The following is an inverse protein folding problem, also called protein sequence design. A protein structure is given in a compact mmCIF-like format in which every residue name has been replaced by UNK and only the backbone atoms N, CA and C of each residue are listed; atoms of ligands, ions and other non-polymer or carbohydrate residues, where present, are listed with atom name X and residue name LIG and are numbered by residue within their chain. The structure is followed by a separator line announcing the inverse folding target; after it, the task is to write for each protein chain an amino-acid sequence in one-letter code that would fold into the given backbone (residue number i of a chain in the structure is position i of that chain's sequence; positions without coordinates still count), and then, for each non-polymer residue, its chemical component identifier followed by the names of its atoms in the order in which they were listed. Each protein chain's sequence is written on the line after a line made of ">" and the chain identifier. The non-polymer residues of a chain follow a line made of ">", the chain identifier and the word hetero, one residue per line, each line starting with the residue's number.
data_IF_398650133747
#
_entry.id   IF_398650133747
#
_cell.length_a   1.000
_cell.length_b   1.000
_cell.length_c   1.000
_cell.angle_alpha   90.00
_cell.angle_beta   90.00
_cell.angle_gamma   90.00
#
_symmetry.space_group_name_H-M   'P 1'
#
loop_
_entity.id
_entity.type
_entity.pdbx_description
1 polymer ?
#
# COMPACT_ATOMS: atom_id res chain seq x y z
N UNK A 1 35.60 -13.34 -31.30
CA UNK A 1 34.23 -12.95 -30.96
C UNK A 1 33.84 -11.96 -29.61
N UNK A 2 33.50 -11.00 -29.85
CA UNK A 2 33.17 -10.04 -29.22
C UNK A 2 31.78 -10.02 -28.60
N UNK A 3 31.64 -10.39 -27.13
CA UNK A 3 30.28 -10.65 -26.84
C UNK A 3 29.59 -9.05 -26.39
N UNK A 4 28.99 -8.52 -26.92
CA UNK A 4 28.21 -7.43 -26.83
C UNK A 4 27.41 -7.57 -25.52
N UNK A 5 27.64 -6.65 -24.40
CA UNK A 5 27.29 -6.70 -23.54
C UNK A 5 26.27 -5.58 -23.68
N UNK A 6 25.14 -6.25 -23.67
CA UNK A 6 23.41 -5.70 -23.57
C UNK A 6 24.19 -5.03 -22.59
N UNK A 7 24.32 -3.64 -22.57
CA UNK A 7 23.74 -2.77 -21.90
C UNK A 7 22.12 -2.79 -21.14
N UNK A 8 21.67 -3.09 -19.67
CA UNK A 8 20.34 -3.01 -19.74
C UNK A 8 20.32 -1.55 -19.09
N UNK A 9 19.04 -1.29 -20.36
CA UNK A 9 18.41 -0.10 -20.08
C UNK A 9 17.62 0.24 -19.27
N UNK A 10 17.80 0.64 -17.89
CA UNK A 10 16.62 0.43 -16.31
C UNK A 10 15.38 1.34 -17.16
N UNK A 11 14.64 -0.07 -17.35
CA UNK A 11 13.12 0.56 -17.50
C UNK A 11 12.76 1.85 -16.21
N UNK A 12 12.52 3.01 -16.63
CA UNK A 12 11.78 3.76 -15.67
C UNK A 12 10.31 3.53 -15.42
N UNK A 13 9.95 2.41 -14.30
CA UNK A 13 8.70 2.59 -14.25
C UNK A 13 8.43 3.95 -13.50
N UNK A 14 7.18 4.58 -13.89
CA UNK A 14 6.48 5.40 -13.19
C UNK A 14 4.78 4.44 -12.86
N UNK A 15 4.98 4.63 -11.57
CA UNK A 15 3.95 3.87 -10.57
C UNK A 15 2.57 4.58 -11.33
N UNK A 16 1.72 4.07 -12.47
CA UNK A 16 0.77 5.20 -13.01
C UNK A 16 0.24 3.96 -13.64
N UNK A 17 0.29 2.45 -13.67
CA UNK A 17 -0.29 1.42 -13.91
C UNK A 17 -1.44 0.80 -13.85
N UNK A 18 -1.85 1.24 -12.47
CA UNK A 18 -2.41 0.98 -11.65
C UNK A 18 -3.95 1.19 -12.28
N UNK A 19 -4.98 0.52 -12.15
CA UNK A 19 -6.51 0.54 -12.83
C UNK A 19 -7.29 0.19 -11.47
N UNK A 20 -8.02 1.25 -11.12
CA UNK A 20 -8.65 1.37 -9.55
C UNK A 20 -9.96 0.84 -9.94
N UNK A 21 -11.19 0.29 -9.20
CA UNK A 21 -11.83 -0.60 -9.03
C UNK A 21 -13.21 0.07 -10.07
N UNK A 22 -13.84 -0.37 -10.91
CA UNK A 22 -15.13 0.34 -12.11
C UNK A 22 -16.04 -0.47 -11.72
N UNK A 23 -17.25 -0.16 -12.62
CA UNK A 23 -18.23 -0.65 -12.90
C UNK A 23 -18.11 -2.59 -13.06
N UNK A 24 -18.55 -3.59 -12.50
CA UNK A 24 -18.60 -4.05 -12.88
C UNK A 24 -17.00 -5.18 -12.92
N UNK A 25 -16.04 -4.43 -12.31
CA UNK A 25 -14.35 -4.79 -11.55
C UNK A 25 -14.22 -3.89 -10.50
N UNK A 26 -14.45 -5.61 -9.20
CA UNK A 26 -14.32 -4.98 -8.03
C UNK A 26 -12.76 -5.19 -7.34
N UNK A 27 -11.80 -4.67 -8.19
CA UNK A 27 -10.44 -5.22 -7.60
C UNK A 27 -9.81 -3.91 -8.56
N UNK A 28 -8.50 -3.94 -7.83
CA UNK A 28 -7.28 -2.59 -8.61
C UNK A 28 -6.72 -3.73 -9.69
N UNK A 29 -6.29 -3.40 -10.90
CA UNK A 29 -5.01 -4.01 -11.63
C UNK A 29 -3.99 -3.28 -11.81
N UNK A 30 -3.16 -3.93 -11.30
CA UNK A 30 -1.82 -3.82 -11.22
C UNK A 30 -1.03 -4.37 -12.32
N UNK A 31 0.15 -3.63 -12.75
CA UNK A 31 1.53 -4.26 -13.70
C UNK A 31 2.02 -5.15 -13.49
N UNK A 32 1.88 -6.27 -13.01
CA UNK A 32 2.87 -7.74 -12.65
C UNK A 32 4.36 -7.23 -12.86
N UNK A 33 4.88 -6.77 -13.75
CA UNK A 33 6.42 -6.67 -14.15
C UNK A 33 6.94 -5.10 -13.43
N UNK A 34 6.30 -4.24 -12.79
CA UNK A 34 6.78 -3.27 -12.66
C UNK A 34 6.49 -3.59 -11.23
N UNK A 35 5.57 -4.44 -10.35
CA UNK A 35 5.43 -4.89 -9.24
C UNK A 35 6.45 -5.68 -8.92
N UNK A 36 6.71 -6.88 -9.55
CA UNK A 36 8.06 -7.88 -9.81
C UNK A 36 9.18 -7.35 -9.24
N UNK A 37 9.52 -6.19 -10.85
CA UNK A 37 10.67 -5.05 -10.98
C UNK A 37 11.03 -4.53 -9.25
N UNK A 38 10.22 -3.97 -8.58
CA UNK A 38 10.65 -3.38 -7.26
C UNK A 38 10.49 -4.39 -6.11
N UNK A 39 9.84 -5.35 -6.11
CA UNK A 39 9.92 -6.19 -4.85
C UNK A 39 11.45 -6.80 -5.47
N UNK A 40 11.84 -7.13 -6.62
CA UNK A 40 13.41 -7.21 -6.79
C UNK A 40 14.54 -6.76 -6.33
N UNK A 41 14.12 -5.42 -6.53
CA UNK A 41 15.00 -4.62 -6.00
C UNK A 41 15.34 -4.35 -4.42
N UNK A 42 14.22 -4.46 -3.66
CA UNK A 42 13.87 -4.54 -2.04
C UNK A 42 14.29 -3.42 -1.55
N UNK A 43 15.40 -3.32 -0.41
CA UNK A 43 15.17 -1.53 0.10
C UNK A 43 15.73 -0.82 -0.94
N UNK A 44 16.62 -1.25 -2.11
CA UNK A 44 17.26 -0.19 -3.09
C UNK A 44 15.91 0.75 -3.80
N UNK A 45 14.49 -0.14 -3.43
CA UNK A 45 13.34 0.29 -4.51
C UNK A 45 12.81 1.64 -3.37
N UNK A 46 13.00 1.76 -1.64
CA UNK A 46 12.26 2.04 -0.93
C UNK A 46 12.51 3.58 -1.03
N UNK A 47 13.88 4.62 -1.66
CA UNK A 47 14.10 5.77 -2.00
C UNK A 47 12.91 6.41 -2.92
N UNK A 48 12.69 5.88 -3.59
CA UNK A 48 11.68 5.68 -5.07
C UNK A 48 10.50 5.92 -4.63
N UNK A 49 9.93 4.70 -3.70
CA UNK A 49 9.07 4.39 -3.61
C UNK A 49 8.76 5.64 -2.64
N UNK A 50 9.21 6.28 -1.59
CA UNK A 50 9.04 7.36 -0.95
C UNK A 50 8.81 8.54 -1.49
N UNK A 51 9.36 9.20 -2.33
CA UNK A 51 9.54 9.99 -3.48
C UNK A 51 8.16 9.98 -3.46
N UNK A 52 7.43 9.16 -4.19
CA UNK A 52 5.98 9.24 -5.01
C UNK A 52 5.25 9.35 -3.74
N UNK A 53 5.22 8.70 -2.52
CA UNK A 53 4.94 8.99 -1.65
C UNK A 53 4.74 9.84 -0.73
N UNK A 54 5.46 10.84 -1.05
CA UNK A 54 5.83 12.16 -0.33
C UNK A 54 5.08 13.19 -1.62
N UNK A 55 4.81 12.95 -2.59
CA UNK A 55 4.86 14.03 -3.70
C UNK A 55 3.44 14.19 -4.56
N UNK A 56 3.15 12.75 -4.80
CA UNK A 56 1.85 12.10 -5.01
C UNK A 56 0.61 12.71 -4.80
N UNK A 57 -0.17 12.94 -5.74
CA UNK A 57 -1.81 13.47 -5.24
C UNK A 57 -2.59 12.96 -6.24
N UNK A 58 -2.16 11.60 -6.81
CA UNK A 58 -3.08 10.98 -7.86
C UNK A 58 -3.53 9.63 -7.04
N UNK A 59 -4.68 9.53 -7.20
CA UNK A 59 -4.98 8.08 -6.16
C UNK A 59 -4.92 6.83 -6.55
N UNK A 60 -4.86 6.58 -7.96
CA UNK A 60 -4.23 5.51 -8.33
C UNK A 60 -2.70 5.22 -8.06
N UNK A 61 -1.68 6.16 -7.98
CA UNK A 61 -0.36 5.99 -8.21
C UNK A 61 -0.36 5.88 -6.73
N UNK A 62 -0.86 6.44 -5.63
CA UNK A 62 -0.62 6.16 -4.47
C UNK A 62 -0.94 4.76 -3.69
N UNK A 63 -2.24 4.29 -4.86
CA UNK A 63 -3.00 2.96 -4.22
C UNK A 63 -1.33 1.63 -4.91
N UNK A 64 -1.14 2.06 -5.64
CA UNK A 64 0.00 1.12 -7.03
C UNK A 64 1.05 1.35 -5.75
N UNK A 65 1.63 2.28 -5.34
CA UNK A 65 3.09 2.48 -4.53
C UNK A 65 2.53 1.89 -3.34
N UNK A 66 1.61 2.01 -2.59
CA UNK A 66 1.33 1.42 -1.20
C UNK A 66 1.08 -0.25 -1.64
N UNK A 67 0.47 -0.82 -2.83
CA UNK A 67 0.26 -2.10 -2.77
C UNK A 67 1.86 -2.70 -3.09
N UNK A 68 2.63 -2.36 -4.33
CA UNK A 68 4.07 -2.78 -4.16
C UNK A 68 4.59 -2.67 -2.89
N UNK A 69 4.78 -1.44 -1.91
CA UNK A 69 5.06 -1.82 -0.32
C UNK A 69 4.54 -3.22 0.41
N UNK A 70 3.45 -3.56 -0.10
CA UNK A 70 2.95 -4.55 0.65
C UNK A 70 3.60 -5.83 0.16
N UNK A 71 3.68 -5.90 -1.34
CA UNK A 71 4.37 -7.21 -1.50
C UNK A 71 5.91 -6.93 -1.07
N UNK A 72 6.30 -6.01 -1.23
CA UNK A 72 7.95 -5.50 -0.64
C UNK A 72 8.20 -6.17 0.67
N UNK A 73 6.97 -6.30 2.08
CA UNK A 73 6.80 -6.95 3.11
C UNK A 73 6.43 -8.12 3.18
N UNK A 74 6.08 -8.61 2.01
CA UNK A 74 5.66 -10.20 1.75
C UNK A 74 6.87 -11.03 1.29
N UNK A 75 7.83 -10.46 0.71
CA UNK A 75 9.43 -10.50 0.64
C UNK A 75 10.25 -10.78 1.52
N UNK A 76 9.97 -9.42 2.50
CA UNK A 76 11.14 -9.75 3.69
C UNK A 76 11.64 -8.37 3.43
N UNK A 77 11.49 -7.44 2.59
CA UNK A 77 12.06 -5.98 2.56
C UNK A 77 12.14 -5.46 3.84
N UNK A 78 13.16 -4.97 4.47
CA UNK A 78 13.11 -4.46 5.51
C UNK A 78 13.05 -3.08 5.93
N UNK A 79 13.18 -2.28 6.69
CA UNK A 79 12.58 -0.96 6.61
C UNK A 79 11.19 0.13 6.21
N UNK A 80 10.43 -0.29 5.90
CA UNK A 80 8.88 -0.16 5.24
C UNK A 80 8.61 0.11 6.75
N UNK A 81 8.67 -0.32 7.66
CA UNK A 81 8.19 0.05 8.93
C UNK A 81 8.49 1.27 9.54
N UNK A 82 9.86 2.03 8.90
CA UNK A 82 10.90 3.20 8.96
C UNK A 82 9.52 4.61 7.98
N UNK A 83 9.23 3.55 7.13
CA UNK A 83 8.31 4.63 5.93
C UNK A 83 7.14 5.24 6.85
N UNK A 84 6.91 4.74 8.16
CA UNK A 84 5.38 5.35 8.74
C UNK A 84 5.31 6.75 8.72
N UNK A 85 6.28 7.53 8.87
CA UNK A 85 5.72 9.13 8.93
C UNK A 85 5.51 9.40 7.58
N UNK A 86 5.99 8.83 6.92
CA UNK A 86 5.18 9.07 5.07
C UNK A 86 3.94 8.27 5.27
N UNK A 87 3.35 7.37 5.28
CA UNK A 87 2.05 6.44 5.49
C UNK A 87 1.59 7.48 6.04
N UNK A 88 1.62 7.92 7.25
CA UNK A 88 0.55 8.46 8.00
C UNK A 88 -0.15 9.82 7.83
N UNK A 89 0.48 10.46 6.77
CA UNK A 89 -0.10 11.44 5.73
C UNK A 89 -1.77 11.29 5.32
N UNK A 90 -1.94 9.55 5.05
CA UNK A 90 -2.49 9.02 4.35
C UNK A 90 -3.34 8.78 5.33
N UNK A 91 -3.27 8.94 6.44
CA UNK A 91 -4.30 8.25 8.01
C UNK A 91 -5.19 9.10 8.30
N UNK A 92 -5.77 10.24 6.95
CA UNK A 92 -7.38 11.05 7.08
C UNK A 92 -7.82 10.78 5.08
N UNK A 93 -7.31 10.06 4.78
CA UNK A 93 -8.15 9.32 3.68
C UNK A 93 -9.20 9.50 3.51
N UNK A 94 -10.08 9.81 2.08
CA UNK A 94 -11.76 9.22 2.18
C UNK A 94 -11.46 8.11 0.84
N UNK A 95 -10.60 7.78 0.78
CA UNK A 95 -10.36 7.10 -0.44
C UNK A 95 -10.23 5.27 -0.12
N UNK A 96 -11.12 4.57 -0.47
CA UNK A 96 -11.18 3.48 0.07
C UNK A 96 -10.15 2.30 -0.29
N UNK A 97 -9.81 2.65 -1.51
CA UNK A 97 -8.37 1.52 -2.43
C UNK A 97 -7.33 2.20 -1.28
N UNK A 98 -7.05 3.43 -0.55
CA UNK A 98 -6.02 3.97 -0.18
C UNK A 98 -5.69 3.36 1.49
N UNK A 99 -6.94 3.21 1.74
CA UNK A 99 -7.23 2.93 3.20
C UNK A 99 -6.84 1.58 3.18
N UNK A 100 -7.25 0.52 2.35
CA UNK A 100 -7.58 -0.76 2.17
C UNK A 100 -5.92 -1.16 2.15
N UNK A 101 -5.09 -0.84 1.56
CA UNK A 101 -3.82 -1.24 1.20
C UNK A 101 -3.12 -0.44 2.48
N UNK A 102 -3.37 0.45 3.05
CA UNK A 102 -2.94 1.07 4.27
C UNK A 102 -2.72 0.23 5.34
N UNK A 103 -3.97 -0.22 5.72
CA UNK A 103 -4.50 -1.25 6.90
C UNK A 103 -3.51 -2.16 6.53
N UNK A 104 -3.38 -2.44 5.23
CA UNK A 104 -2.56 -4.19 5.44
C UNK A 104 -1.19 -3.97 5.62
N UNK A 105 -0.82 -2.90 5.28
CA UNK A 105 1.01 -2.60 5.51
C UNK A 105 0.99 -2.04 7.00
N UNK A 106 0.17 -1.37 7.66
CA UNK A 106 0.01 -1.08 9.01
C UNK A 106 0.25 -3.05 9.72
N UNK A 107 -1.35 -3.38 9.33
CA UNK A 107 -0.90 -4.81 10.34
C UNK A 107 0.32 -5.38 9.70
N UNK A 108 1.16 -5.17 8.52
CA UNK A 108 2.16 -6.13 8.73
C UNK A 108 3.50 -5.56 9.44
N UNK A 109 3.63 -3.93 9.43
CA UNK A 109 4.86 -3.60 10.11
C UNK A 109 4.29 -3.09 11.84
N UNK A 110 3.29 -3.35 12.11
CA UNK A 110 2.94 -3.54 13.77
C UNK A 110 3.58 -2.43 14.63
N UNK A 111 3.75 -1.21 13.56
CA UNK A 111 3.57 0.10 14.22
C UNK A 111 2.47 0.84 15.08
N UNK A 112 3.25 0.86 16.29
CA UNK A 112 2.26 1.11 17.34
C UNK A 112 1.56 2.14 17.15
N UNK A 113 1.81 2.86 16.73
CA UNK A 113 1.39 4.77 16.46
C UNK A 113 0.21 4.66 15.18
N UNK A 114 0.33 3.79 14.64
CA UNK A 114 -0.66 3.31 13.47
C UNK A 114 -2.04 2.53 14.27
N UNK A 115 -1.94 2.15 15.34
CA UNK A 115 -3.35 1.84 16.22
C UNK A 115 -4.31 2.62 15.61
N UNK A 116 -4.15 4.24 16.65
CA UNK A 116 -5.09 5.10 16.55
C UNK A 116 -5.81 5.44 15.44
N UNK A 117 -4.80 5.68 14.15
CA UNK A 117 -5.00 5.90 12.85
C UNK A 117 -6.06 4.83 12.12
N UNK A 118 -5.56 3.30 12.47
CA UNK A 118 -6.46 2.65 12.34
C UNK A 118 -8.18 2.42 13.04
N UNK A 119 -8.17 2.84 13.77
CA UNK A 119 -9.67 3.07 14.82
C UNK A 119 -10.19 4.41 14.01
N UNK A 120 -9.70 5.30 13.92
CA UNK A 120 -10.21 6.31 13.49
C UNK A 120 -11.10 6.44 12.43
N UNK A 121 -10.20 5.92 11.36
CA UNK A 121 -10.67 5.02 9.97
C UNK A 121 -11.84 4.46 10.60
N UNK A 122 -11.85 3.22 10.44
CA UNK A 122 -12.74 2.80 11.19
C UNK A 122 -14.17 3.32 11.50
N UNK A 123 -13.69 4.24 12.45
CA UNK A 123 -14.84 5.20 13.29
C UNK A 123 -15.56 6.10 11.88
N UNK A 124 -14.75 6.59 11.06
CA UNK A 124 -15.02 8.00 10.15
C UNK A 124 -15.72 6.74 9.09
N UNK A 125 -15.54 5.78 8.59
CA UNK A 125 -16.41 4.66 7.68
C UNK A 125 -17.53 4.51 7.86
N UNK A 126 -17.59 4.29 9.32
CA UNK A 126 -18.65 3.62 10.17
C UNK A 126 -19.86 5.04 10.05
N UNK A 127 -19.37 6.24 10.29
CA UNK A 127 -20.85 7.72 10.44
C UNK A 127 -20.84 8.36 8.88
N UNK A 128 -20.62 6.94 7.60
CA UNK A 128 -20.64 7.70 6.22
C UNK A 128 -21.75 6.81 5.79
N UNK A 129 -22.98 7.40 5.68
CA UNK A 129 -24.01 6.64 4.35
C UNK A 129 -23.10 5.59 3.59
N UNK A 130 -23.32 3.96 3.78
CA UNK A 130 -22.97 2.92 3.20
C UNK A 130 -23.44 3.12 1.46
N UNK A 131 -22.42 3.77 0.74
CA UNK A 131 -22.92 3.40 -0.89
C UNK A 131 -22.60 2.38 -1.29
N UNK A 132 -24.18 1.54 -1.94
CA UNK A 132 -24.35 0.45 -2.52
C UNK A 132 -23.32 0.34 -3.23
N UNK A 133 -23.08 1.15 -4.52
CA UNK A 133 -22.08 1.25 -5.08
C UNK A 133 -20.83 1.83 -5.07
N UNK A 134 -20.28 1.33 -4.13
CA UNK A 134 -18.66 1.28 -3.57
C UNK A 134 -18.11 0.05 -3.85
N UNK A 135 -17.05 -0.46 -4.99
CA UNK A 135 -16.16 -1.99 -5.09
C UNK A 135 -16.05 -2.39 -3.79
N UNK A 136 -15.10 -1.63 -2.98
CA UNK A 136 -14.18 -2.27 -2.05
C UNK A 136 -15.41 -1.63 -0.72
N UNK A 137 -15.15 -2.68 0.68
CA UNK A 137 -15.34 -1.95 1.98
C UNK A 137 -14.14 -1.95 2.73
N UNK A 138 -13.58 -0.99 2.62
CA UNK A 138 -12.00 -0.77 3.32
C UNK A 138 -11.96 -1.41 5.15
N UNK A 139 -13.26 -1.30 5.61
CA UNK A 139 -13.43 -1.59 7.42
C UNK A 139 -13.00 -3.35 7.26
N UNK A 140 -13.36 -4.35 6.33
CA UNK A 140 -12.88 -5.74 6.46
C UNK A 140 -11.30 -5.54 6.50
N UNK A 141 -10.58 -5.19 6.35
CA UNK A 141 -9.04 -5.07 5.92
C UNK A 141 -8.27 -4.16 7.28
N UNK A 142 -8.89 -3.16 7.76
CA UNK A 142 -9.24 -1.81 8.70
C UNK A 142 -9.36 -2.73 10.24
N UNK A 143 -10.65 -3.63 9.80
CA UNK A 143 -10.53 -4.31 11.25
C UNK A 143 -9.44 -5.24 11.67
N UNK A 144 -9.34 -6.15 10.42
CA UNK A 144 -8.61 -7.18 10.48
C UNK A 144 -7.36 -6.61 11.32
N UNK A 145 -6.66 -5.69 10.56
CA UNK A 145 -5.62 -5.01 10.82
C UNK A 145 -5.38 -4.62 12.44
N UNK A 146 -6.53 -3.80 13.29
CA UNK A 146 -6.97 -3.84 14.39
C UNK A 146 -6.67 -4.99 15.06
N UNK A 147 -7.67 -6.15 14.86
CA UNK A 147 -7.70 -7.03 15.67
C UNK A 147 -5.88 -8.05 15.46
N UNK A 148 -5.50 -7.75 14.58
CA UNK A 148 -3.60 -8.31 14.61
C UNK A 148 -3.02 -7.51 15.65
N UNK A 149 -2.99 -6.10 15.49
CA UNK A 149 -2.70 -5.37 16.71
C UNK A 149 -3.02 -5.57 18.38
N UNK A 150 -4.27 -6.23 18.30
CA UNK A 150 -4.65 -6.76 19.60
C UNK A 150 -4.31 -8.21 19.84
N UNK A 151 -4.34 -8.70 18.71
CA UNK A 151 -4.03 -9.97 19.27
C UNK A 151 -2.45 -10.33 19.32
N UNK A 152 -2.10 -9.70 18.54
CA UNK A 152 -0.34 -9.70 18.99
C UNK A 152 0.44 -9.71 20.52
N UNK A 153 -0.76 -8.96 21.05
CA UNK A 153 -0.46 -8.50 22.44
C UNK A 153 -1.16 -9.72 23.35
N UNK A 154 -1.62 -10.43 22.97
CA UNK A 154 -1.89 -12.16 23.72
C UNK A 154 -0.87 -13.49 23.12
N UNK A 155 -0.07 -13.12 22.44
CA UNK A 155 1.14 -13.91 22.00
C UNK A 155 2.09 -13.74 23.09
N UNK A 156 1.68 -14.87 24.52
CA UNK A 156 2.40 -14.70 25.38
C UNK A 156 3.18 -16.16 25.07
#
# INVERSE_FOLDING_TARGET
>A
MIQQIQTYIPRQYNCTSCQLPEQGRNYCIFDKNEVDYFVRQKENALPYLTDILKHSQHEAQITETLYILDRMIDNGTKGIDKLYPILARFNNTTSPNIQTFLAGIYRKIQVPDAFGPLVKMLIQNSLKTHNLNKTFDPNEEIGGAILSYISDRFKA
#
